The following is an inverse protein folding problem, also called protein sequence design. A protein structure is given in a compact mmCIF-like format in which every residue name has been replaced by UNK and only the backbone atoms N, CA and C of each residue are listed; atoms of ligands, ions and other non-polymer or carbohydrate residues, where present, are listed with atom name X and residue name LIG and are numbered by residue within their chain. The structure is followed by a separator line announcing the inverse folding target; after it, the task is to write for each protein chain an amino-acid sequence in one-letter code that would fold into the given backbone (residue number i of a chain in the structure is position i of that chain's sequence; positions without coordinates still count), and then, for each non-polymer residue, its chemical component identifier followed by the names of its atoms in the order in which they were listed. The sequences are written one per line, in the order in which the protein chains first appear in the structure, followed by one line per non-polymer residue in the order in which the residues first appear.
data_IF_505292466186
#
_entry.id   IF_505292466186
#
_cell.length_a   1.000
_cell.length_b   1.000
_cell.length_c   1.000
_cell.angle_alpha   90.00
_cell.angle_beta   90.00
_cell.angle_gamma   90.00
#
_symmetry.space_group_name_H-M   'P 1'
#
loop_
_entity.id
_entity.type
_entity.pdbx_description
1 polymer ?
#
# COMPACT_ATOMS: atom_id res chain seq x y z
N UNK A 1 24.23 0.68 11.06
CA UNK A 1 23.59 -0.49 11.86
C UNK A 1 24.38 -1.14 12.61
N UNK A 2 25.89 -1.25 12.23
CA UNK A 2 26.90 -2.10 12.94
C UNK A 2 26.82 -1.14 14.69
N UNK A 3 26.70 0.15 14.49
CA UNK A 3 26.76 1.09 15.65
C UNK A 3 25.38 0.54 16.72
N UNK A 4 24.70 0.74 15.91
CA UNK A 4 22.87 0.26 16.75
C UNK A 4 23.29 -1.08 17.15
N UNK A 5 23.62 -2.55 16.19
CA UNK A 5 23.74 -3.61 16.68
C UNK A 5 24.82 -3.67 18.02
N UNK A 6 24.99 -3.09 18.52
CA UNK A 6 25.92 -2.58 19.22
C UNK A 6 25.40 -2.05 20.84
N UNK A 7 24.80 -1.11 20.30
CA UNK A 7 23.87 -0.44 21.42
C UNK A 7 23.41 -1.43 22.14
N UNK A 8 22.32 -1.84 20.86
CA UNK A 8 21.49 -2.89 20.97
C UNK A 8 22.01 -4.19 21.96
N UNK A 9 23.08 -5.18 21.81
CA UNK A 9 23.71 -5.69 22.85
C UNK A 9 24.38 -5.30 24.26
N UNK A 10 24.91 -3.27 24.41
CA UNK A 10 25.11 -3.26 25.37
C UNK A 10 23.99 -3.19 26.14
N UNK A 11 23.04 -2.55 25.63
CA UNK A 11 21.51 -2.62 26.41
C UNK A 11 20.89 -4.75 26.94
N UNK A 12 21.02 -5.22 25.94
CA UNK A 12 20.74 -6.50 26.24
C UNK A 12 21.82 -7.12 27.63
N UNK A 13 22.96 -6.68 27.37
CA UNK A 13 23.72 -6.94 28.67
C UNK A 13 23.35 -6.20 29.94
N UNK A 14 23.06 -5.04 29.94
CA UNK A 14 22.90 -4.08 30.88
C UNK A 14 21.45 -4.48 31.96
N UNK A 15 20.88 -5.07 30.58
CA UNK A 15 19.16 -5.13 31.57
C UNK A 15 19.39 -6.74 31.79
N UNK A 16 20.02 -8.02 31.18
CA UNK A 16 20.30 -9.31 32.09
C UNK A 16 21.24 -8.94 33.54
N UNK A 17 22.61 -8.17 33.48
CA UNK A 17 23.29 -7.78 34.53
C UNK A 17 22.23 -6.84 35.48
N UNK A 18 21.30 -6.23 35.66
CA UNK A 18 19.43 -5.67 36.37
C UNK A 18 19.16 -6.85 37.24
N UNK A 19 18.55 -7.75 35.85
CA UNK A 19 18.09 -8.95 36.45
C UNK A 19 18.87 -9.92 37.32
N UNK A 20 20.07 -9.96 36.79
CA UNK A 20 21.03 -10.64 38.37
C UNK A 20 21.47 -10.18 39.28
N UNK A 21 21.09 -9.01 39.26
CA UNK A 21 21.59 -8.40 40.48
C UNK A 21 20.97 -8.52 41.70
N UNK A 22 21.45 -8.59 43.42
CA UNK A 22 19.86 -9.08 44.21
C UNK A 22 19.60 -7.58 44.35
N UNK A 23 17.84 -7.85 44.17
CA UNK A 23 17.17 -6.79 44.26
C UNK A 23 17.09 -5.93 44.95
N UNK A 24 17.94 -5.77 46.04
CA UNK A 24 17.71 -5.06 47.21
C UNK A 24 18.51 -3.31 46.42
N UNK A 25 19.07 -3.73 45.66
CA UNK A 25 19.70 -2.48 44.86
C UNK A 25 18.20 -1.37 43.88
N UNK A 26 17.48 -1.41 44.59
CA UNK A 26 15.79 -0.63 44.28
C UNK A 26 16.57 0.90 43.29
N UNK A 27 17.53 1.42 43.12
CA UNK A 27 18.20 2.06 41.68
C UNK A 27 18.23 1.54 40.80
N UNK A 28 18.89 0.69 40.53
CA UNK A 28 19.02 -0.11 39.41
C UNK A 28 17.21 -0.62 38.96
N UNK A 29 16.80 -1.37 39.11
CA UNK A 29 15.39 -1.76 39.09
C UNK A 29 14.67 -0.94 38.69
N UNK A 30 14.69 0.17 38.98
CA UNK A 30 14.05 1.54 38.71
C UNK A 30 14.31 1.94 37.62
N UNK A 31 15.48 1.73 36.80
CA UNK A 31 15.91 2.08 35.40
C UNK A 31 15.77 1.17 34.80
N UNK A 32 15.35 -0.32 34.92
CA UNK A 32 15.04 -1.21 33.81
C UNK A 32 13.90 -1.13 32.74
N UNK A 33 12.64 -0.89 33.43
CA UNK A 33 12.07 -0.10 32.51
C UNK A 33 11.78 1.11 31.15
N UNK A 34 13.14 1.94 31.83
CA UNK A 34 13.62 2.76 30.69
C UNK A 34 14.20 2.58 29.58
N UNK A 35 15.26 1.47 30.00
CA UNK A 35 16.18 0.68 29.60
C UNK A 35 15.64 -0.25 28.52
N UNK A 36 14.65 -1.00 28.79
CA UNK A 36 14.00 -1.56 28.18
C UNK A 36 13.03 -0.94 26.90
N UNK A 37 12.51 -0.15 27.58
CA UNK A 37 11.74 1.22 26.14
C UNK A 37 13.10 1.40 25.54
N UNK A 38 13.86 1.68 25.70
CA UNK A 38 15.21 2.09 24.90
C UNK A 38 15.64 0.95 23.91
N UNK A 39 16.08 0.08 24.46
CA UNK A 39 15.96 -1.42 23.99
C UNK A 39 14.80 -1.96 22.46
N UNK A 40 13.71 -1.99 23.27
CA UNK A 40 13.07 -2.02 21.68
C UNK A 40 12.79 -1.16 20.86
N UNK A 41 12.63 0.04 21.06
CA UNK A 41 13.04 1.65 20.21
C UNK A 41 14.38 0.92 19.14
N UNK A 42 15.42 0.89 19.55
CA UNK A 42 16.31 0.06 19.18
C UNK A 42 16.05 -1.17 18.13
N UNK A 43 15.49 -1.66 18.78
CA UNK A 43 15.77 -3.24 18.02
C UNK A 43 14.51 -2.73 16.76
N UNK A 44 13.68 -2.26 16.87
CA UNK A 44 12.44 -1.92 15.73
C UNK A 44 13.33 -1.39 14.80
N UNK A 45 14.18 0.01 15.63
CA UNK A 45 14.85 0.89 14.27
C UNK A 45 15.89 -0.28 13.09
N UNK A 46 16.68 -1.17 14.26
CA UNK A 46 17.34 -1.90 13.96
C UNK A 46 17.01 -2.53 12.10
N UNK A 47 15.81 -3.11 12.97
CA UNK A 47 14.92 -4.37 11.72
C UNK A 47 14.51 -3.57 10.66
N UNK A 48 14.26 -2.68 10.98
CA UNK A 48 13.83 -1.83 9.32
C UNK A 48 14.64 -1.71 8.60
N UNK A 49 16.30 -1.09 9.42
CA UNK A 49 17.33 -1.10 8.68
C UNK A 49 17.39 -2.15 8.13
N UNK A 50 18.05 -3.54 8.72
CA UNK A 50 18.30 -4.53 8.30
C UNK A 50 17.22 -4.95 6.98
N UNK A 51 15.84 -4.51 6.80
CA UNK A 51 15.11 -5.03 5.84
C UNK A 51 15.33 -4.15 4.40
N UNK A 52 15.72 -3.07 4.69
CA UNK A 52 15.86 -2.22 3.93
C UNK A 52 17.38 -2.16 3.33
N UNK A 53 18.05 -2.87 4.29
CA UNK A 53 19.78 -3.36 3.15
C UNK A 53 19.72 -4.51 2.72
N UNK A 54 18.42 -5.54 3.20
CA UNK A 54 18.49 -6.80 2.66
C UNK A 54 17.61 -6.20 0.96
N UNK A 55 17.07 -5.32 1.26
CA UNK A 55 15.94 -4.98 0.09
C UNK A 55 17.18 -4.40 -1.42
N UNK A 56 17.87 -3.99 -0.56
CA UNK A 56 19.03 -3.31 -1.32
C UNK A 56 19.78 -4.18 -2.23
N UNK A 57 20.30 -4.81 -1.32
CA UNK A 57 21.19 -6.35 -2.14
C UNK A 57 20.32 -6.97 -2.82
N UNK A 58 19.05 -7.49 -2.60
CA UNK A 58 18.14 -8.26 -3.87
C UNK A 58 18.13 -7.45 -5.01
N UNK A 59 17.93 -6.12 -5.34
CA UNK A 59 17.75 -4.78 -6.09
C UNK A 59 19.22 -4.86 -6.91
N UNK A 60 19.97 -4.80 -6.09
CA UNK A 60 21.51 -5.12 -6.74
C UNK A 60 21.53 -6.59 -7.56
N UNK A 61 21.15 -7.55 -6.92
CA UNK A 61 21.45 -8.65 -7.53
C UNK A 61 20.01 -9.05 -9.08
N UNK A 62 19.21 -8.23 -9.18
CA UNK A 62 18.46 -8.07 -9.59
C UNK A 62 18.66 -7.39 -10.79
N UNK A 63 19.29 -6.18 -10.87
CA UNK A 63 20.08 -4.85 -11.52
C UNK A 63 21.03 -6.20 -12.59
N UNK A 64 22.09 -6.50 -11.65
CA UNK A 64 23.27 -7.60 -12.04
C UNK A 64 22.71 -8.26 -13.46
N UNK A 65 21.77 -9.03 -12.68
CA UNK A 65 21.21 -10.33 -13.85
C UNK A 65 20.77 -9.08 -14.98
N UNK A 66 19.73 -8.36 -15.10
CA UNK A 66 19.63 -7.79 -16.03
C UNK A 66 19.98 -7.23 -17.20
N UNK A 67 21.30 -6.36 -16.52
CA UNK A 67 22.45 -6.26 -16.95
C UNK A 67 23.11 -7.20 -18.00
N UNK A 68 22.89 -8.20 -17.26
CA UNK A 68 24.01 -9.14 -17.86
C UNK A 68 23.15 -10.13 -19.58
N UNK A 69 21.74 -9.88 -19.02
CA UNK A 69 20.65 -10.40 -19.83
C UNK A 69 20.57 -9.01 -20.84
N UNK A 70 21.09 -7.87 -21.00
CA UNK A 70 20.88 -6.86 -21.84
C UNK A 70 22.07 -7.34 -22.77
N UNK A 71 22.88 -7.45 -22.24
CA UNK A 71 24.22 -7.71 -22.25
C UNK A 71 24.42 -8.65 -23.96
N UNK A 72 23.72 -9.56 -23.25
CA UNK A 72 23.14 -11.28 -24.09
C UNK A 72 22.96 -11.03 -25.12
N UNK A 73 21.45 -10.30 -25.06
CA UNK A 73 20.79 -9.73 -26.16
C UNK A 73 21.03 -8.79 -27.16
N UNK A 74 22.48 -7.90 -26.70
CA UNK A 74 22.66 -7.20 -27.59
C UNK A 74 23.97 -7.98 -28.66
N UNK A 75 24.18 -8.90 -27.89
CA UNK A 75 25.23 -9.81 -28.57
C UNK A 75 24.66 -10.95 -29.64
N UNK A 76 23.59 -10.98 -29.61
CA UNK A 76 22.90 -12.07 -30.07
C UNK A 76 21.80 -11.81 -31.33
N UNK A 77 21.92 -10.82 -31.59
CA UNK A 77 21.15 -9.78 -33.08
C UNK A 77 20.16 -10.56 -33.71
N UNK A 78 19.31 -11.20 -33.11
CA UNK A 78 18.48 -11.60 -33.57
C UNK A 78 17.09 -10.67 -33.53
N UNK A 79 16.27 -10.61 -34.88
CA UNK A 79 15.13 -9.42 -35.61
C UNK A 79 14.18 -10.01 -33.94
N UNK A 80 14.03 -10.29 -33.34
CA UNK A 80 12.81 -11.06 -32.22
C UNK A 80 13.08 -10.31 -30.99
N UNK A 81 14.37 -10.29 -30.99
CA UNK A 81 15.35 -9.83 -29.27
C UNK A 81 14.63 -8.39 -28.91
N UNK A 82 14.63 -7.66 -30.05
CA UNK A 82 14.73 -6.24 -29.79
C UNK A 82 12.86 -5.81 -28.50
N UNK A 83 12.46 -6.10 -28.83
CA UNK A 83 11.07 -6.10 -27.64
C UNK A 83 11.66 -6.63 -26.44
N UNK A 84 12.52 -7.75 -26.60
CA UNK A 84 12.50 -8.26 -25.22
C UNK A 84 14.24 -7.56 -24.35
N UNK A 85 15.18 -7.07 -25.19
CA UNK A 85 15.72 -5.72 -25.18
C UNK A 85 15.57 -4.49 -24.53
N UNK A 86 14.14 -4.06 -25.55
CA UNK A 86 13.58 -3.09 -24.71
C UNK A 86 12.68 -3.20 -23.45
N UNK A 87 12.44 -4.14 -22.88
CA UNK A 87 11.71 -5.05 -22.01
C UNK A 87 12.76 -4.88 -20.72
N UNK A 88 13.17 -5.25 -20.82
CA UNK A 88 14.62 -5.31 -20.34
C UNK A 88 15.28 -3.90 -19.84
N UNK A 89 15.46 -3.31 -20.65
CA UNK A 89 16.17 -1.96 -20.23
C UNK A 89 15.08 -0.70 -19.51
N UNK A 90 13.75 -0.96 -20.16
CA UNK A 90 12.81 -0.29 -19.50
C UNK A 90 12.94 -0.95 -18.06
N UNK A 91 12.79 -2.12 -17.44
CA UNK A 91 12.79 -2.68 -16.39
C UNK A 91 14.31 -2.55 -15.16
N UNK A 92 15.10 -2.44 -16.12
CA UNK A 92 16.60 -2.12 -15.85
C UNK A 92 16.01 -0.46 -14.93
N UNK A 93 15.71 0.23 -15.87
CA UNK A 93 15.47 1.68 -15.24
C UNK A 93 14.89 1.79 -13.92
N UNK A 94 13.29 1.13 -14.23
CA UNK A 94 12.52 1.28 -13.32
C UNK A 94 13.10 0.10 -11.81
N UNK A 95 13.95 -1.11 -11.56
CA UNK A 95 14.67 -1.36 -10.76
C UNK A 95 15.91 -0.76 -9.99
N UNK A 96 16.42 0.89 -11.38
CA UNK A 96 17.59 1.86 -10.56
C UNK A 96 16.77 2.35 -9.54
N UNK A 97 15.57 2.97 -10.28
CA UNK A 97 14.84 3.92 -9.36
C UNK A 97 14.30 3.36 -8.23
N UNK A 98 14.09 2.29 -8.11
CA UNK A 98 13.32 1.84 -6.92
C UNK A 98 14.82 1.29 -6.18
N UNK A 99 16.07 1.26 -6.26
CA UNK A 99 16.66 1.04 -5.81
C UNK A 99 17.47 2.82 -5.29
N UNK A 100 17.38 3.36 -5.92
CA UNK A 100 17.13 5.16 -5.41
C UNK A 100 17.07 5.45 -4.35
N UNK A 101 15.11 5.12 -4.51
CA UNK A 101 14.62 5.28 -3.16
C UNK A 101 14.87 4.45 -1.90
N UNK A 102 15.19 3.43 -2.03
CA UNK A 102 15.23 2.56 -1.35
C UNK A 102 16.61 2.53 -0.44
N UNK A 103 17.47 3.38 -0.61
CA UNK A 103 19.10 3.78 -0.91
C UNK A 103 18.54 5.48 0.31
N UNK A 104 17.50 5.94 -0.57
CA UNK A 104 17.51 7.42 0.31
C UNK A 104 16.03 7.09 1.51
N UNK A 105 15.04 6.20 1.49
CA UNK A 105 14.65 5.27 2.43
C UNK A 105 15.94 4.65 3.73
N UNK A 106 16.94 3.88 3.87
CA UNK A 106 17.52 3.91 4.49
C UNK A 106 18.71 4.61 5.21
N UNK A 107 18.62 5.58 4.41
CA UNK A 107 19.87 7.08 4.43
C UNK A 107 18.55 8.11 5.81
N UNK A 108 17.30 8.36 5.22
CA UNK A 108 16.45 8.79 6.17
C UNK A 108 15.91 8.21 7.83
N UNK A 109 16.05 6.46 7.32
CA UNK A 109 15.85 5.44 8.22
C UNK A 109 17.22 5.85 9.68
N UNK A 110 18.49 5.59 9.11
CA UNK A 110 19.49 6.17 9.91
C UNK A 110 19.25 7.49 10.76
N UNK A 111 19.25 8.52 9.58
CA UNK A 111 19.08 9.56 10.24
C UNK A 111 18.12 9.93 11.29
N UNK A 112 17.09 9.20 11.18
CA UNK A 112 15.62 9.63 12.00
C UNK A 112 16.22 9.21 13.54
N UNK A 113 15.78 10.59 14.24
CA UNK A 113 16.19 10.40 15.96
C UNK A 113 15.20 9.38 16.33
N UNK A 114 15.71 8.32 17.26
CA UNK A 114 14.47 7.53 18.31
C UNK A 114 13.68 8.54 18.82
N UNK A 115 12.68 8.23 18.22
CA UNK A 115 11.31 9.04 18.53
C UNK A 115 11.45 8.11 19.57
N UNK A 116 10.36 8.69 20.97
CA UNK A 116 10.35 7.26 21.87
C UNK A 116 9.03 6.68 21.57
N UNK A 117 8.73 5.35 21.37
CA UNK A 117 7.91 4.42 20.57
C UNK A 117 6.87 5.47 20.62
N UNK A 118 6.47 5.99 18.90
CA UNK A 118 4.72 5.99 18.48
C UNK A 118 4.81 4.63 18.58
N UNK A 119 3.63 3.98 19.24
CA UNK A 119 2.48 3.20 18.84
C UNK A 119 2.61 2.11 17.14
N UNK A 120 3.17 1.13 16.98
CA UNK A 120 3.30 0.56 15.40
C UNK A 120 2.49 1.44 14.67
N UNK A 121 3.34 1.68 13.90
CA UNK A 121 3.23 2.40 12.43
C UNK A 121 3.05 1.10 11.99
N UNK A 122 1.71 0.81 11.77
CA UNK A 122 0.90 -0.16 10.89
C UNK A 122 1.87 -0.52 9.87
N UNK A 123 2.65 -1.39 8.90
CA UNK A 123 2.99 -1.43 7.48
C UNK A 123 1.90 -0.62 6.83
N UNK A 124 2.40 0.31 5.86
CA UNK A 124 1.95 1.07 5.41
C UNK A 124 0.60 0.44 4.69
N UNK A 125 -0.84 0.63 4.11
CA UNK A 125 -1.48 -0.51 4.36
C UNK A 125 -0.91 -0.19 2.36
N UNK A 126 -0.69 -1.68 1.27
CA UNK A 126 -0.51 -1.21 0.22
C UNK A 126 -1.57 -0.91 -0.49
N UNK A 127 -1.08 -0.10 -0.93
CA UNK A 127 -2.07 1.11 -1.94
C UNK A 127 -3.60 0.29 -2.34
N UNK A 128 -4.76 0.70 -1.72
CA UNK A 128 -5.71 0.07 -2.31
C UNK A 128 -6.02 0.36 -3.26
N UNK A 129 -6.38 -0.25 -4.82
CA UNK A 129 -6.98 0.68 -5.84
C UNK A 129 -8.37 1.86 -5.61
N UNK A 130 -8.14 2.26 -5.67
CA UNK A 130 -8.97 3.91 -5.09
C UNK A 130 -10.63 3.54 -5.46
N UNK A 131 -11.40 3.19 -4.99
CA UNK A 131 -12.93 3.21 -5.30
C UNK A 131 -13.35 4.05 -6.21
N UNK A 132 -13.71 3.86 -7.86
CA UNK A 132 -14.26 5.06 -8.29
C UNK A 132 -15.69 5.91 -7.69
N UNK A 133 -15.20 7.02 -7.47
CA UNK A 133 -16.28 8.20 -7.20
C UNK A 133 -18.09 7.58 -7.66
N UNK A 134 -18.22 7.40 -7.29
CA UNK A 134 -20.39 6.90 -7.60
C UNK A 134 -20.65 8.97 -7.65
N UNK A 135 -20.90 8.89 -9.32
CA UNK A 135 -22.13 10.20 -9.06
C UNK A 135 -23.24 10.29 -8.19
N UNK A 136 -23.23 10.91 -7.80
CA UNK A 136 -24.62 11.60 -7.29
C UNK A 136 -25.05 12.81 -8.60
N UNK A 137 -26.59 12.68 -8.57
CA UNK A 137 -27.52 12.77 -9.61
C UNK A 137 -27.47 14.34 -10.22
N UNK A 138 -27.77 14.83 -11.42
CA UNK A 138 -27.93 15.76 -12.39
C UNK A 138 -28.20 16.98 -11.43
N UNK A 139 -27.72 18.42 -11.70
CA UNK A 139 -28.53 19.32 -12.28
C UNK A 139 -27.94 19.82 -13.69
N UNK A 140 -28.71 19.56 -14.44
CA UNK A 140 -28.60 20.32 -16.18
C UNK A 140 -29.67 21.87 -16.17
N UNK A 141 -29.24 22.40 -16.83
CA UNK A 141 -28.44 23.24 -17.38
C UNK A 141 -29.28 24.85 -17.40
N UNK A 142 -28.34 26.22 -16.86
CA UNK A 142 -28.29 27.28 -17.73
C UNK A 142 -27.45 27.96 -18.49
N UNK A 143 -27.55 28.03 -19.89
CA UNK A 143 -26.57 29.05 -20.57
C UNK A 143 -27.16 30.71 -20.57
N UNK A 144 -26.10 31.14 -21.19
CA UNK A 144 -24.88 31.88 -22.13
C UNK A 144 -23.96 32.64 -21.73
N UNK A 145 -22.81 33.16 -22.37
CA UNK A 145 -22.62 33.60 -23.58
C UNK A 145 -21.32 33.28 -24.05
N UNK A 146 -21.52 33.67 -25.39
CA UNK A 146 -20.29 33.53 -26.53
C UNK A 146 -19.13 34.85 -25.71
N UNK A 147 -17.58 34.12 -26.11
CA UNK A 147 -16.13 35.22 -26.18
C UNK A 147 -15.76 34.00 -27.45
N UNK A 148 -15.11 34.84 -28.01
CA UNK A 148 -14.48 34.05 -29.49
C UNK A 148 -12.81 33.39 -29.03
N UNK A 149 -12.78 32.46 -29.36
CA UNK A 149 -11.08 31.89 -29.02
C UNK A 149 -10.81 30.98 -30.31
N UNK A 150 -9.59 31.44 -30.93
CA UNK A 150 -8.59 31.17 -31.40
C UNK A 150 -8.77 29.71 -32.61
N UNK A 151 -8.86 30.27 -33.66
CA UNK A 151 -9.10 29.07 -35.04
C UNK A 151 -8.07 27.67 -34.59
N UNK A 152 -8.73 26.48 -34.31
CA UNK A 152 -8.04 25.47 -34.15
C UNK A 152 -7.30 24.99 -35.39
N UNK A 153 -6.13 25.09 -35.68
CA UNK A 153 -5.68 24.19 -36.88
C UNK A 153 -6.53 22.56 -37.03
N UNK A 154 -6.43 22.52 -38.29
CA UNK A 154 -7.21 21.30 -38.62
C UNK A 154 -6.58 19.98 -38.23
N UNK A 155 -5.15 20.41 -37.64
CA UNK A 155 -4.78 18.92 -36.70
C UNK A 155 -5.00 18.78 -35.51
N UNK A 156 -5.66 19.60 -34.91
CA UNK A 156 -6.37 19.62 -33.23
C UNK A 156 -7.67 19.34 -33.45
N UNK A 157 -8.09 19.54 -34.60
CA UNK A 157 -9.72 18.98 -35.18
C UNK A 157 -9.89 17.69 -35.01
N UNK A 158 -8.74 17.12 -36.06
CA UNK A 158 -8.84 15.39 -36.46
C UNK A 158 -8.32 14.77 -35.23
N UNK A 159 -7.31 15.40 -34.15
CA UNK A 159 -7.46 14.75 -32.90
C UNK A 159 -8.20 14.73 -31.96
N UNK A 160 -9.00 15.71 -32.06
CA UNK A 160 -10.10 15.50 -31.12
C UNK A 160 -11.04 14.61 -31.14
N UNK A 161 -11.45 14.65 -32.58
CA UNK A 161 -12.05 13.97 -33.72
C UNK A 161 -11.90 12.21 -33.41
N UNK A 162 -10.98 11.62 -33.66
CA UNK A 162 -10.10 11.07 -33.35
C UNK A 162 -10.52 10.40 -32.59
N UNK A 163 -10.40 10.89 -30.88
CA UNK A 163 -10.27 10.93 -29.48
C UNK A 163 -11.91 10.65 -29.28
N UNK A 164 -13.16 11.06 -29.92
CA UNK A 164 -14.15 11.55 -29.93
C UNK A 164 -14.46 10.14 -31.07
N UNK A 165 -14.13 9.79 -31.62
CA UNK A 165 -14.76 8.01 -32.16
C UNK A 165 -14.15 7.02 -31.56
N UNK A 166 -13.15 6.90 -30.64
CA UNK A 166 -12.60 6.08 -30.01
C UNK A 166 -13.05 5.39 -28.83
N UNK A 167 -13.76 7.16 -28.11
CA UNK A 167 -14.60 6.66 -26.94
C UNK A 167 -15.76 6.16 -27.36
N UNK A 168 -16.64 6.53 -28.45
CA UNK A 168 -17.64 6.05 -28.34
C UNK A 168 -17.74 4.70 -28.89
N UNK A 169 -16.72 4.01 -29.84
CA UNK A 169 -16.43 2.92 -30.13
C UNK A 169 -16.78 1.78 -28.88
N UNK A 170 -15.90 2.60 -27.77
CA UNK A 170 -15.77 1.95 -26.71
C UNK A 170 -16.75 1.98 -25.86
N UNK A 171 -18.04 2.62 -25.87
CA UNK A 171 -18.89 2.93 -25.44
C UNK A 171 -20.20 1.96 -25.81
N UNK A 172 -19.83 1.64 -26.94
CA UNK A 172 -20.86 0.65 -28.09
C UNK A 172 -20.57 -0.89 -27.65
N UNK A 173 -19.20 -1.10 -27.79
CA UNK A 173 -18.63 -2.50 -27.24
C UNK A 173 -19.22 -2.95 -25.62
N UNK A 174 -18.93 -1.72 -25.00
CA UNK A 174 -19.62 -2.21 -23.15
C UNK A 174 -21.16 -2.28 -23.27
N UNK A 175 -21.81 -1.62 -24.11
CA UNK A 175 -23.63 -1.87 -24.19
C UNK A 175 -23.71 -3.05 -25.07
N UNK A 176 -22.99 -3.19 -25.89
CA UNK A 176 -23.24 -5.05 -27.06
C UNK A 176 -22.81 -6.13 -26.08
N UNK A 177 -22.22 -5.77 -24.40
CA UNK A 177 -21.90 -6.93 -23.50
C UNK A 177 -23.47 -7.20 -23.09
N UNK A 178 -23.98 -8.54 -22.75
CA UNK A 178 -25.31 -8.56 -22.30
C UNK A 178 -24.98 -8.29 -21.20
N UNK A 179 -25.85 -7.37 -20.26
CA UNK A 179 -25.83 -7.16 -18.80
C UNK A 179 -25.93 -8.40 -17.77
N UNK A 180 -24.89 -8.98 -17.08
CA UNK A 180 -24.57 -9.51 -16.16
C UNK A 180 -25.48 -9.87 -15.80
N UNK A 181 -25.95 -11.77 -16.05
CA UNK A 181 -27.09 -11.99 -15.11
C UNK A 181 -26.98 -12.31 -13.67
N UNK A 182 -28.24 -11.51 -13.24
CA UNK A 182 -27.76 -11.49 -11.53
C UNK A 182 -28.44 -12.35 -11.37
N UNK A 183 -27.99 -13.23 -10.16
CA UNK A 183 -28.42 -14.60 -9.41
C UNK A 183 -29.57 -14.46 -8.91
N UNK A 184 -30.54 -15.61 -9.53
CA UNK A 184 -31.73 -15.38 -8.79
C UNK A 184 -31.51 -15.25 -7.41
N UNK A 185 -32.88 -14.11 -6.96
CA UNK A 185 -32.94 -14.21 -5.55
C UNK A 185 -33.74 -15.44 -4.66
N UNK A 186 -33.65 -15.67 -3.40
CA UNK A 186 -34.15 -16.28 -2.83
C UNK A 186 -34.87 -16.81 -2.48
N UNK A 187 -35.47 -17.84 -2.46
CA UNK A 187 -37.33 -17.88 -2.65
C UNK A 187 -38.38 -17.40 -1.28
N UNK A 188 -39.31 -16.63 -0.76
CA UNK A 188 -39.84 -16.49 -0.04
C UNK A 188 -40.28 -17.41 1.19
N UNK A 189 -40.04 -17.20 2.35
CA UNK A 189 -39.82 -18.32 3.61
C UNK A 189 -41.44 -17.93 3.67
N UNK A 190 -42.50 -19.25 3.85
CA UNK A 190 -43.61 -19.07 4.59
C UNK A 190 -44.02 -18.62 5.58
N UNK A 191 -45.08 -17.71 5.92
CA UNK A 191 -45.40 -17.24 6.86
C UNK A 191 -46.14 -18.24 7.82
N UNK A 192 -45.52 -18.14 9.33
CA UNK A 192 -46.29 -18.06 10.23
C UNK A 192 -47.51 -17.84 10.55
N UNK A 193 -48.87 -18.09 11.37
CA UNK A 193 -49.67 -17.29 11.60
C UNK A 193 -49.39 -16.98 13.22
N UNK A 194 -50.09 -15.57 13.15
CA UNK A 194 -50.11 -14.79 14.55
C UNK A 194 -50.83 -16.05 16.11
N UNK A 195 -49.91 -15.90 16.63
CA UNK A 195 -50.79 -16.83 18.15
C UNK A 195 -52.41 -15.46 18.13
N UNK A 196 -52.90 -16.37 18.54
CA UNK A 196 -54.02 -15.41 19.18
C UNK A 196 -54.11 -14.91 21.14
N UNK A 197 -54.86 -13.71 20.97
CA UNK A 197 -54.49 -13.22 22.67
C UNK A 197 -55.02 -13.81 23.57
N UNK A 198 -54.33 -14.45 24.48
CA UNK A 198 -54.48 -15.25 25.75
C UNK A 198 -55.48 -14.07 26.77
N UNK A 199 -56.68 -14.14 26.60
CA UNK A 199 -57.70 -14.02 27.88
C UNK A 199 -57.53 -14.51 29.41
N UNK A 200 -56.67 -13.47 30.23
CA UNK A 200 -56.89 -13.83 31.62
C UNK A 200 -56.31 -14.56 32.65
N UNK A 201 -55.48 -13.45 33.96
CA UNK A 201 -56.28 -13.77 35.17
C UNK A 201 -54.39 -13.38 36.46
N UNK A 202 -55.49 -12.60 37.27
CA UNK A 202 -54.51 -12.09 38.41
C UNK A 202 -54.46 -12.93 39.22
N UNK A 203 -52.85 -13.12 39.62
CA UNK A 203 -52.58 -13.13 41.14
C UNK A 203 -51.25 -12.04 41.35
N UNK A 204 -51.18 -10.52 42.05
CA UNK A 204 -51.10 -10.58 43.60
C UNK A 204 -50.30 -11.32 44.28
N UNK A 205 -49.96 -10.70 45.46
CA UNK A 205 -48.64 -11.01 46.32
C UNK A 205 -47.28 -11.14 46.04
N UNK A 206 -46.23 -10.07 46.12
CA UNK A 206 -46.37 -9.65 47.55
C UNK A 206 -45.45 -9.52 48.11
N UNK A 207 -44.83 -8.20 48.30
CA UNK A 207 -43.38 -7.82 49.33
C UNK A 207 -41.70 -8.24 48.82
#
# INVERSE_FOLDING_TARGET
IAELENEVYRLETELKGIDESDSEDYVKEGLRAPLQSELDAKRTKLSTLEELSDKIDELDAEIAKLEKDIEYFKQTNAEQTEQYLAAAEKDLVAKKAELEKTEADLKKAVNDPEKPAEEPENPAPAPKPAPAPQPAPAPKPEKPAEQPKAEKTDDQQAEEDYARRSEEEYNRLTQQQPPKAEKPAPAPQPEQPAPAPKTGWKQENGM
#
